data_IF_556569110031
#
_entry.id   IF_556569110031
#
_cell.length_a   1.000
_cell.length_b   1.000
_cell.length_c   1.000
_cell.angle_alpha   90.00
_cell.angle_beta   90.00
_cell.angle_gamma   90.00
#
_symmetry.space_group_name_H-M   'P 1'
#
loop_
_entity.id
_entity.type
_entity.pdbx_description
1 polymer ?
#
# COMPACT_ATOMS: atom_id res chain seq x y z
N UNK A 1 -40.98 -12.37 17.04
CA UNK A 1 -40.27 -11.30 17.71
C UNK A 1 -38.78 -10.92 17.25
N UNK A 2 -38.36 -10.10 17.04
CA UNK A 2 -37.46 -9.29 16.12
C UNK A 2 -36.22 -10.05 17.18
N UNK A 3 -35.72 -10.71 15.42
CA UNK A 3 -34.32 -11.06 16.04
C UNK A 3 -32.91 -10.63 15.75
N UNK A 4 -31.85 -11.25 16.49
CA UNK A 4 -30.62 -10.13 16.69
C UNK A 4 -29.69 -9.72 15.43
N UNK A 5 -30.17 -10.29 14.55
CA UNK A 5 -30.00 -9.86 13.13
C UNK A 5 -30.96 -8.43 12.79
N UNK A 6 -32.15 -8.53 12.92
CA UNK A 6 -32.80 -7.19 12.75
C UNK A 6 -32.47 -6.24 13.71
N UNK A 7 -31.95 -6.68 15.00
CA UNK A 7 -31.52 -5.80 16.22
C UNK A 7 -30.41 -5.60 15.90
N UNK A 8 -29.41 -6.14 14.97
CA UNK A 8 -28.03 -5.50 14.54
C UNK A 8 -28.41 -4.09 13.61
N UNK A 9 -29.91 -4.55 12.67
CA UNK A 9 -29.77 -4.02 11.47
C UNK A 9 -30.72 -2.57 11.89
N UNK A 10 -31.35 -2.75 13.22
CA UNK A 10 -31.85 -1.22 13.62
C UNK A 10 -30.83 -0.68 14.22
N UNK A 11 -29.79 -0.55 15.12
CA UNK A 11 -28.50 -0.07 15.76
C UNK A 11 -27.64 0.08 14.58
N UNK A 12 -27.49 -0.64 13.23
CA UNK A 12 -26.83 0.47 12.14
C UNK A 12 -27.91 1.61 11.92
N UNK A 13 -28.51 1.19 11.38
CA UNK A 13 -29.49 2.33 10.48
C UNK A 13 -29.87 3.62 11.44
N UNK A 14 -30.07 3.42 12.67
CA UNK A 14 -29.76 4.73 14.06
C UNK A 14 -28.58 5.54 13.94
N UNK A 15 -27.53 4.72 14.01
CA UNK A 15 -26.06 5.27 13.50
C UNK A 15 -26.29 5.43 12.25
N UNK A 16 -26.77 5.54 11.47
CA UNK A 16 -26.23 5.92 9.71
C UNK A 16 -27.22 6.93 9.96
N UNK A 17 -27.96 7.97 10.67
CA UNK A 17 -28.77 8.69 11.20
C UNK A 17 -30.08 8.59 10.25
N UNK A 18 -30.68 7.45 9.64
CA UNK A 18 -31.91 7.14 9.31
C UNK A 18 -33.24 7.50 10.60
N UNK A 19 -34.26 7.66 10.17
CA UNK A 19 -35.37 8.37 10.78
C UNK A 19 -35.93 6.96 11.92
N UNK A 20 -36.27 7.08 13.07
CA UNK A 20 -36.90 5.79 13.74
C UNK A 20 -38.33 5.57 12.83
N UNK A 21 -39.07 6.36 12.37
CA UNK A 21 -40.26 6.06 11.33
C UNK A 21 -39.85 5.57 9.81
N UNK A 22 -38.89 5.57 9.29
CA UNK A 22 -38.41 4.52 8.17
C UNK A 22 -38.13 3.53 8.65
N UNK A 23 -37.36 3.08 10.11
CA UNK A 23 -36.64 1.71 10.25
C UNK A 23 -37.89 0.95 10.91
N UNK A 24 -38.62 1.98 11.49
CA UNK A 24 -40.42 0.73 11.92
C UNK A 24 -40.93 0.42 10.63
N UNK A 25 -41.08 1.45 9.77
CA UNK A 25 -41.82 1.33 8.40
C UNK A 25 -41.16 0.19 7.84
N UNK A 26 -39.70 0.06 7.74
CA UNK A 26 -39.11 -1.23 6.80
C UNK A 26 -39.51 -2.32 7.73
N UNK A 27 -39.31 -2.25 9.21
CA UNK A 27 -39.81 -3.96 9.86
C UNK A 27 -41.24 -4.43 9.74
N UNK A 28 -42.20 -3.11 9.50
CA UNK A 28 -43.70 -3.38 9.05
C UNK A 28 -44.06 -4.33 7.83
N UNK A 29 -43.19 -3.39 6.49
CA UNK A 29 -43.06 -4.24 5.32
C UNK A 29 -42.40 -5.67 5.11
N UNK A 30 -41.78 -6.07 6.18
CA UNK A 30 -41.27 -7.39 6.67
C UNK A 30 -42.01 -8.17 7.10
N UNK A 31 -43.02 -7.91 7.37
CA UNK A 31 -44.16 -8.71 8.04
C UNK A 31 -44.37 -8.53 9.83
N UNK A 32 -43.08 -7.54 10.40
CA UNK A 32 -43.04 -7.24 12.03
C UNK A 32 -44.39 -6.79 12.34
N UNK A 33 -45.01 -7.11 13.24
CA UNK A 33 -45.71 -6.66 14.33
C UNK A 33 -45.91 -4.83 14.39
N UNK A 34 -46.99 -4.08 13.89
CA UNK A 34 -46.93 -2.77 14.13
C UNK A 34 -45.82 -2.24 16.20
N UNK A 35 -46.56 -2.85 16.66
CA UNK A 35 -46.63 -2.01 18.03
C UNK A 35 -44.79 -3.10 18.48
N UNK A 36 -44.70 -4.11 18.11
CA UNK A 36 -43.58 -4.62 18.34
C UNK A 36 -42.20 -3.80 17.83
N UNK A 37 -42.69 -3.95 16.44
CA UNK A 37 -41.51 -2.74 15.96
C UNK A 37 -40.88 -1.29 16.55
N UNK A 38 -41.90 -0.32 16.50
CA UNK A 38 -42.27 0.64 17.56
C UNK A 38 -41.29 0.81 19.07
N UNK A 39 -41.65 -0.26 19.46
CA UNK A 39 -41.39 -0.71 21.14
C UNK A 39 -39.45 -1.23 20.72
N UNK A 40 -39.11 -2.22 19.92
CA UNK A 40 -37.47 -2.22 19.73
C UNK A 40 -36.99 -1.37 19.21
N UNK A 41 -37.73 -0.33 18.04
CA UNK A 41 -36.75 0.48 17.71
C UNK A 41 -36.80 1.90 19.04
N UNK A 42 -37.99 2.25 19.67
CA UNK A 42 -37.50 3.10 21.01
C UNK A 42 -36.59 2.55 22.23
N UNK A 43 -36.37 1.48 22.49
CA UNK A 43 -35.59 0.38 23.72
C UNK A 43 -34.38 0.57 22.69
N UNK A 44 -33.77 0.54 21.15
CA UNK A 44 -32.35 0.44 20.92
C UNK A 44 -32.33 2.08 20.64
N UNK A 45 -33.35 3.19 20.77
CA UNK A 45 -32.82 4.31 20.76
C UNK A 45 -32.33 5.06 21.81
N UNK A 46 -33.19 4.47 23.42
CA UNK A 46 -33.01 4.75 24.34
C UNK A 46 -31.63 4.02 25.33
N UNK A 47 -30.78 3.19 24.54
CA UNK A 47 -29.64 2.12 24.34
C UNK A 47 -28.89 2.66 25.74
N UNK A 48 -28.06 2.64 26.30
CA UNK A 48 -26.96 3.53 26.89
C UNK A 48 -25.98 2.94 26.07
N UNK A 49 -25.68 1.59 25.69
CA UNK A 49 -24.38 1.27 24.82
C UNK A 49 -24.62 2.03 23.70
N UNK A 50 -26.10 2.13 22.67
CA UNK A 50 -25.94 2.45 21.36
C UNK A 50 -25.79 4.11 21.84
N UNK A 51 -25.89 4.97 22.40
CA UNK A 51 -25.61 6.13 23.14
C UNK A 51 -24.02 6.52 23.14
N UNK A 52 -23.66 5.48 23.84
CA UNK A 52 -21.75 5.18 23.90
C UNK A 52 -21.15 4.68 22.43
N UNK A 53 -22.17 3.92 21.67
CA UNK A 53 -21.34 4.03 20.29
C UNK A 53 -21.79 5.35 19.33
N UNK A 54 -23.02 5.96 19.28
CA UNK A 54 -22.83 6.93 18.86
C UNK A 54 -22.03 8.18 19.22
N UNK A 55 -21.19 8.02 20.08
CA UNK A 55 -20.29 9.34 21.01
C UNK A 55 -18.93 8.59 20.24
N UNK A 56 -18.71 6.93 19.95
CA UNK A 56 -17.50 6.98 19.30
C UNK A 56 -17.62 6.78 17.66
N UNK A 57 -18.75 7.14 17.08
CA UNK A 57 -19.50 7.21 15.56
C UNK A 57 -19.01 8.57 15.15
N UNK A 58 -19.56 9.40 16.50
CA UNK A 58 -19.11 10.94 16.17
C UNK A 58 -17.94 11.63 16.36
N UNK A 59 -17.16 10.32 16.88
CA UNK A 59 -15.70 10.99 17.19
C UNK A 59 -14.92 10.77 15.84
N UNK A 60 -15.44 9.57 14.94
CA UNK A 60 -14.95 8.66 13.92
C UNK A 60 -15.34 9.76 12.87
N UNK A 61 -16.20 10.35 13.20
CA UNK A 61 -16.76 11.19 11.63
C UNK A 61 -16.12 12.76 11.54
N UNK A 62 -16.00 12.95 13.21
CA UNK A 62 -15.08 14.69 13.49
C UNK A 62 -13.19 14.02 12.88
N UNK A 63 -12.87 13.09 12.58
CA UNK A 63 -11.41 12.13 12.23
C UNK A 63 -11.69 12.51 10.94
N UNK A 64 -12.97 12.05 10.46
CA UNK A 64 -13.30 11.38 8.73
C UNK A 64 -12.93 13.20 8.52
N UNK A 65 -13.74 14.12 8.83
CA UNK A 65 -14.09 15.65 8.40
C UNK A 65 -12.99 16.39 7.95
N UNK A 66 -11.68 16.62 9.40
CA UNK A 66 -10.55 16.61 9.22
C UNK A 66 -9.53 16.46 8.24
N UNK A 67 -9.41 15.10 8.17
CA UNK A 67 -8.79 14.67 7.12
C UNK A 67 -9.61 14.63 5.79
N UNK A 68 -10.56 14.91 5.23
CA UNK A 68 -10.81 15.30 4.81
C UNK A 68 -10.46 16.95 3.88
N UNK A 69 -10.73 17.77 5.33
CA UNK A 69 -10.29 19.40 5.02
C UNK A 69 -8.77 19.29 4.48
N UNK A 70 -8.16 18.59 5.55
CA UNK A 70 -6.72 18.37 4.85
C UNK A 70 -6.56 17.85 3.72
N UNK A 71 -7.59 17.20 2.73
CA UNK A 71 -7.35 16.38 1.55
C UNK A 71 -8.10 17.78 0.37
N UNK A 72 -8.87 18.69 0.90
CA UNK A 72 -9.18 19.61 0.22
C UNK A 72 -8.13 21.52 0.31
N UNK A 73 -7.73 21.30 1.52
CA UNK A 73 -6.32 22.09 1.43
C UNK A 73 -5.35 21.82 0.34
N UNK A 74 -4.56 20.63 0.27
CA UNK A 74 -3.53 19.82 -0.40
C UNK A 74 -4.25 20.10 -1.76
N UNK A 75 -5.24 19.77 -2.08
CA UNK A 75 -5.85 20.33 -3.62
C UNK A 75 -5.49 21.67 -3.65
N UNK A 76 -5.93 22.29 -2.87
CA UNK A 76 -5.70 23.73 -3.19
C UNK A 76 -4.50 24.26 -3.68
N UNK A 77 -3.55 23.64 -3.16
CA UNK A 77 -1.99 24.43 -3.58
C UNK A 77 -1.62 23.83 -4.89
N UNK A 78 -1.82 22.90 -5.29
CA UNK A 78 -2.67 23.10 -7.10
C UNK A 78 -1.31 21.73 -7.38
N UNK A 79 -0.71 20.67 -6.74
CA UNK A 79 0.32 20.04 -7.05
C UNK A 79 -0.54 18.45 -7.18
N UNK A 80 -0.46 18.12 -8.43
CA UNK A 80 -1.11 16.86 -9.00
C UNK A 80 -0.05 15.80 -9.08
N UNK A 81 1.16 16.41 -9.45
CA UNK A 81 2.77 15.67 -9.45
C UNK A 81 3.56 15.38 -8.22
N UNK A 82 3.82 14.48 -8.49
CA UNK A 82 5.08 14.17 -7.72
C UNK A 82 6.82 15.03 -7.72
N UNK A 83 7.01 15.85 -7.71
CA UNK A 83 8.20 16.80 -7.47
C UNK A 83 9.76 15.91 -7.81
N UNK A 84 10.07 16.46 -9.00
CA UNK A 84 11.52 15.42 -9.42
C UNK A 84 12.47 16.88 -8.72
N UNK A 85 13.34 15.86 -8.12
CA UNK A 85 14.72 16.67 -7.51
C UNK A 85 15.93 15.96 -7.79
N UNK A 86 17.08 17.34 -8.29
CA UNK A 86 17.88 16.48 -8.71
C UNK A 86 19.30 16.32 -7.04
N UNK A 87 19.74 15.33 -6.99
CA UNK A 87 21.10 15.78 -6.36
C UNK A 87 20.63 15.90 -4.80
N UNK A 88 18.98 15.92 -4.37
CA UNK A 88 18.52 16.57 -2.97
C UNK A 88 19.45 16.61 -1.79
N UNK A 89 19.63 17.60 -1.25
CA UNK A 89 20.43 17.61 0.09
C UNK A 89 19.42 16.82 0.97
N UNK A 90 20.46 16.17 2.28
CA UNK A 90 20.19 15.58 3.52
C UNK A 90 18.93 16.54 4.25
N UNK A 91 19.34 17.94 4.47
CA UNK A 91 18.45 18.46 5.12
C UNK A 91 17.19 18.73 4.70
N UNK A 92 17.04 19.64 3.42
CA UNK A 92 16.02 19.77 2.21
C UNK A 92 15.64 18.32 2.06
N UNK A 93 15.49 17.30 2.05
CA UNK A 93 15.31 16.12 2.37
C UNK A 93 13.93 15.98 3.35
N UNK A 94 14.90 16.26 4.34
CA UNK A 94 14.11 15.73 5.53
C UNK A 94 13.41 16.63 6.14
N UNK A 95 13.47 18.27 5.58
CA UNK A 95 12.65 19.26 5.90
C UNK A 95 11.35 19.31 5.30
N UNK A 96 11.34 19.42 4.11
CA UNK A 96 10.74 19.87 3.01
C UNK A 96 9.34 18.56 2.42
N UNK A 97 9.93 17.09 2.76
CA UNK A 97 9.47 15.97 2.44
C UNK A 97 9.09 14.91 3.53
N UNK A 98 10.37 14.46 3.90
CA UNK A 98 9.93 13.53 4.93
C UNK A 98 9.38 13.78 6.16
N UNK A 99 9.59 14.97 6.99
CA UNK A 99 8.80 15.22 7.91
C UNK A 99 7.03 16.27 7.39
N UNK A 100 6.74 16.27 6.63
CA UNK A 100 5.45 16.67 6.03
C UNK A 100 5.02 15.84 5.24
N UNK A 101 5.31 14.59 4.98
CA UNK A 101 4.76 13.04 4.65
C UNK A 101 4.61 13.93 3.17
N UNK A 102 5.39 14.19 2.42
CA UNK A 102 4.92 14.40 0.76
C UNK A 102 6.46 13.14 0.21
N UNK A 103 5.94 12.98 -0.80
CA UNK A 103 6.86 12.40 -1.45
C UNK A 103 7.13 12.74 -2.41
N UNK A 104 8.80 12.49 -2.98
CA UNK A 104 9.37 13.03 -4.31
C UNK A 104 9.77 11.98 -4.43
N UNK A 105 10.71 12.58 -6.03
CA UNK A 105 11.36 11.74 -6.85
C UNK A 105 13.00 12.23 -6.68
N UNK A 106 13.96 11.85 -6.16
CA UNK A 106 15.05 12.07 -6.38
C UNK A 106 15.92 11.47 -7.59
N UNK A 107 16.84 12.22 -8.21
CA UNK A 107 17.37 11.84 -9.33
C UNK A 107 18.68 12.20 -9.12
N UNK A 108 19.56 11.19 -9.81
CA UNK A 108 21.20 12.04 -9.53
C UNK A 108 21.58 10.77 -8.67
N UNK A 109 21.28 10.39 -7.59
CA UNK A 109 22.00 9.55 -6.60
C UNK A 109 22.60 8.26 -6.95
N UNK A 110 22.39 7.75 -7.89
CA UNK A 110 22.77 6.73 -8.38
C UNK A 110 23.77 6.33 -9.64
N UNK A 111 24.21 7.74 -10.19
CA UNK A 111 25.63 8.05 -11.24
C UNK A 111 26.60 6.75 -10.95
N UNK A 112 27.04 6.73 -9.78
CA UNK A 112 28.22 6.38 -9.73
C UNK A 112 27.88 4.63 -9.25
N UNK A 113 26.69 4.17 -9.05
CA UNK A 113 26.56 3.01 -8.64
C UNK A 113 26.74 1.53 -9.87
N UNK A 114 27.81 1.20 -9.64
CA UNK A 114 28.30 -0.05 -10.73
C UNK A 114 26.74 -1.26 -11.17
N UNK A 115 25.60 -1.28 -10.03
CA UNK A 115 24.92 -1.84 -10.86
C UNK A 115 24.00 -1.46 -12.07
N UNK A 116 23.88 -0.06 -12.01
CA UNK A 116 23.29 0.57 -13.12
C UNK A 116 23.91 -0.14 -14.30
N UNK A 117 25.39 -0.59 -15.08
CA UNK A 117 25.53 -0.96 -15.38
C UNK A 117 25.54 -2.43 -15.91
N UNK A 118 26.25 -2.87 -14.78
CA UNK A 118 26.28 -4.46 -14.33
C UNK A 118 24.94 -5.33 -14.43
N UNK A 119 24.44 -4.73 -13.81
CA UNK A 119 23.23 -5.94 -13.71
C UNK A 119 22.35 -6.64 -14.93
N UNK A 120 22.86 -7.02 -15.49
CA UNK A 120 22.37 -7.70 -16.93
C UNK A 120 22.41 -9.35 -16.41
N UNK A 121 21.33 -9.99 -17.17
CA UNK A 121 20.66 -11.59 -17.00
C UNK A 121 22.30 -12.25 -16.63
N UNK A 122 23.18 -11.99 -17.39
CA UNK A 122 24.22 -12.84 -18.17
C UNK A 122 24.94 -13.07 -16.27
N UNK A 123 25.57 -11.31 -16.26
CA UNK A 123 26.20 -11.14 -15.10
C UNK A 123 25.60 -11.71 -13.59
N UNK A 124 24.46 -11.38 -13.36
CA UNK A 124 23.17 -11.67 -12.45
C UNK A 124 23.52 -13.33 -12.05
N UNK A 125 23.71 -14.07 -12.91
CA UNK A 125 23.72 -15.69 -13.34
C UNK A 125 24.65 -15.64 -12.98
N UNK A 126 26.06 -15.12 -13.40
CA UNK A 126 27.57 -15.52 -13.09
C UNK A 126 27.78 -15.32 -12.02
N UNK A 127 26.92 -14.23 -11.18
CA UNK A 127 27.44 -13.91 -9.90
C UNK A 127 26.67 -14.81 -8.25
N UNK A 128 25.17 -15.11 -8.82
CA UNK A 128 24.49 -15.48 -8.06
C UNK A 128 23.77 -16.56 -8.34
N UNK A 129 23.68 -17.17 -8.95
CA UNK A 129 23.39 -18.63 -10.03
C UNK A 129 23.20 -19.65 -9.42
N UNK A 130 24.27 -19.72 -8.64
CA UNK A 130 23.94 -20.82 -7.37
C UNK A 130 23.25 -20.92 -6.67
N UNK A 131 22.87 -19.93 -5.94
CA UNK A 131 21.94 -19.86 -4.61
C UNK A 131 20.82 -20.46 -4.76
N UNK A 132 20.23 -20.51 -4.08
CA UNK A 132 18.57 -20.75 -4.19
C UNK A 132 18.05 -19.66 -3.52
N UNK A 133 17.01 -19.12 -3.52
CA UNK A 133 16.14 -18.68 -3.74
C UNK A 133 14.80 -18.56 -3.89
N UNK A 134 14.13 -18.14 -2.63
CA UNK A 134 12.21 -18.43 -2.61
C UNK A 134 11.84 -16.88 -3.69
N UNK A 135 10.98 -17.40 -4.43
CA UNK A 135 10.25 -16.19 -4.76
C UNK A 135 8.60 -16.64 -5.20
N UNK A 136 7.84 -15.73 -5.00
CA UNK A 136 6.27 -15.87 -5.18
C UNK A 136 5.95 -16.51 -6.91
N UNK A 137 5.19 -17.56 -7.06
CA UNK A 137 5.01 -18.35 -8.57
C UNK A 137 3.02 -18.42 -8.65
N UNK A 138 2.62 -18.38 -9.58
CA UNK A 138 1.26 -18.99 -10.00
C UNK A 138 0.60 -17.85 -9.58
N UNK A 139 1.05 -16.48 -8.98
CA UNK A 139 0.13 -15.32 -9.07
C UNK A 139 -1.15 -14.98 -9.36
N UNK A 140 -1.05 -15.35 -10.87
CA UNK A 140 -2.30 -15.28 -11.75
C UNK A 140 -3.11 -16.29 -11.11
N UNK A 141 -3.07 -17.08 -10.83
CA UNK A 141 -4.48 -17.94 -9.95
C UNK A 141 -4.76 -17.84 -8.76
N UNK A 142 -4.30 -16.53 -8.32
CA UNK A 142 -5.35 -16.31 -6.67
C UNK A 142 -5.26 -14.65 -6.91
N UNK A 143 -6.45 -14.48 -7.02
CA UNK A 143 -6.96 -13.25 -6.74
C UNK A 143 -6.36 -12.04 -5.50
N UNK A 144 -6.06 -12.91 -4.97
CA UNK A 144 -5.57 -12.23 -3.06
C UNK A 144 -3.99 -12.57 -3.01
N UNK A 145 -3.21 -12.52 -4.24
CA UNK A 145 -1.61 -13.20 -4.29
C UNK A 145 -1.01 -12.48 -3.26
N UNK A 146 -0.89 -11.54 -2.47
CA UNK A 146 0.04 -10.50 -1.80
C UNK A 146 -0.13 -11.18 -0.42
N UNK A 147 -1.64 -11.17 -0.59
CA UNK A 147 -2.22 -11.68 0.96
C UNK A 147 -1.84 -13.14 1.52
N UNK A 148 -2.46 -13.66 0.37
CA UNK A 148 -2.00 -15.39 0.30
C UNK A 148 -0.54 -15.86 0.06
N UNK A 149 0.34 -15.01 0.09
CA UNK A 149 1.82 -15.12 -0.78
C UNK A 149 2.18 -15.99 -0.11
N UNK A 150 2.51 -16.55 0.98
CA UNK A 150 2.53 -17.85 1.72
C UNK A 150 2.48 -19.09 1.06
N UNK A 151 1.25 -19.13 0.63
CA UNK A 151 0.56 -20.28 -0.06
C UNK A 151 1.59 -20.30 -1.80
N UNK A 152 2.21 -19.81 -2.17
CA UNK A 152 2.53 -18.87 -3.58
C UNK A 152 4.32 -19.05 -3.75
N UNK A 153 4.65 -19.38 -2.25
CA UNK A 153 6.20 -19.47 -2.04
C UNK A 153 7.10 -20.82 -2.31
N UNK A 154 7.82 -20.87 -3.57
CA UNK A 154 8.44 -21.41 -4.12
C UNK A 154 10.15 -21.37 -4.27
N UNK A 155 11.02 -22.15 -4.20
CA UNK A 155 12.43 -22.31 -4.17
C UNK A 155 12.92 -23.07 -5.43
N UNK A 156 13.64 -22.24 -5.84
CA UNK A 156 14.65 -22.90 -7.12
C UNK A 156 16.02 -21.78 -7.13
N UNK A 157 17.12 -22.33 -8.30
CA UNK A 157 18.00 -21.56 -8.16
C UNK A 157 18.10 -20.20 -8.97
N UNK A 158 18.95 -19.15 -8.41
CA UNK A 158 18.69 -17.89 -8.65
C UNK A 158 18.84 -17.75 -10.22
N UNK A 159 20.04 -18.82 -11.32
CA UNK A 159 19.75 -18.51 -12.62
C UNK A 159 18.63 -19.26 -13.37
N UNK A 160 18.06 -20.49 -12.83
CA UNK A 160 16.82 -20.66 -12.92
C UNK A 160 15.52 -19.63 -12.68
N UNK A 161 15.71 -19.23 -11.91
CA UNK A 161 15.23 -17.77 -11.47
C UNK A 161 15.18 -16.36 -12.88
N UNK A 162 16.32 -16.01 -12.84
CA UNK A 162 16.53 -14.99 -14.05
C UNK A 162 16.08 -15.47 -15.18
N UNK A 163 16.36 -16.91 -15.89
CA UNK A 163 16.18 -17.43 -16.99
C UNK A 163 14.42 -17.47 -17.26
N UNK A 164 13.83 -17.63 -16.52
CA UNK A 164 12.60 -17.23 -16.40
C UNK A 164 11.59 -16.33 -16.25
N UNK A 165 12.45 -15.24 -15.57
CA UNK A 165 12.31 -13.56 -15.68
C UNK A 165 12.48 -13.47 -17.38
N UNK A 166 13.37 -13.53 -17.85
CA UNK A 166 13.54 -13.22 -19.44
C UNK A 166 12.78 -13.65 -20.34
N UNK A 167 11.89 -14.75 -20.43
CA UNK A 167 11.41 -15.45 -20.46
C UNK A 167 9.91 -15.41 -20.78
N UNK A 168 9.57 -14.57 -19.64
CA UNK A 168 8.19 -14.05 -19.07
C UNK A 168 7.51 -12.97 -19.73
N UNK A 169 8.22 -12.18 -20.44
CA UNK A 169 7.15 -11.41 -21.53
C UNK A 169 6.38 -10.56 -20.41
N UNK A 170 5.14 -10.20 -20.64
CA UNK A 170 4.12 -9.62 -19.61
C UNK A 170 3.99 -10.84 -18.60
N UNK A 171 3.91 -10.48 -17.52
CA UNK A 171 3.25 -11.67 -16.85
C UNK A 171 3.47 -11.07 -15.25
N UNK A 172 2.69 -11.22 -14.65
CA UNK A 172 2.54 -11.38 -12.56
C UNK A 172 2.92 -12.37 -12.02
N UNK A 173 3.03 -13.97 -13.10
CA UNK A 173 2.85 -14.91 -12.34
C UNK A 173 4.25 -15.33 -11.62
N UNK A 174 4.90 -15.30 -11.69
CA UNK A 174 6.94 -14.70 -11.11
C UNK A 174 7.00 -13.58 -10.64
N UNK A 175 7.56 -13.51 -9.11
CA UNK A 175 8.30 -12.22 -8.75
C UNK A 175 8.71 -12.34 -7.81
N UNK A 176 10.11 -11.86 -7.08
CA UNK A 176 10.59 -11.79 -6.55
C UNK A 176 10.42 -10.68 -5.39
N UNK A 177 10.18 -10.65 -3.92
CA UNK A 177 9.49 -9.79 -3.08
C UNK A 177 9.94 -9.53 -2.03
N UNK A 178 9.91 -8.53 -0.96
CA UNK A 178 10.60 -8.10 -0.14
C UNK A 178 10.34 -8.89 1.18
N UNK A 179 9.30 -9.44 0.71
CA UNK A 179 8.50 -10.98 1.78
C UNK A 179 9.39 -11.65 1.58
N UNK A 180 10.14 -12.00 0.90
CA UNK A 180 10.96 -13.18 0.78
C UNK A 180 12.25 -13.23 0.80
N UNK A 181 12.79 -11.57 1.18
CA UNK A 181 13.79 -10.64 1.37
C UNK A 181 14.91 -12.05 2.70
N UNK A 182 14.60 -12.37 3.38
CA UNK A 182 15.03 -13.11 4.49
C UNK A 182 15.67 -14.67 3.88
N UNK A 183 14.96 -14.96 3.04
CA UNK A 183 15.62 -16.56 1.97
C UNK A 183 16.52 -16.10 1.16
N UNK A 184 16.35 -14.98 0.62
CA UNK A 184 17.02 -14.15 -0.77
C UNK A 184 18.47 -13.59 -0.12
N UNK A 185 18.69 -13.04 0.93
CA UNK A 185 19.52 -11.79 1.10
C UNK A 185 21.27 -12.53 1.13
N UNK A 186 21.70 -13.57 0.81
CA UNK A 186 22.85 -14.10 0.46
C UNK A 186 22.88 -13.45 -1.13
N UNK A 187 21.78 -13.28 -2.11
CA UNK A 187 21.79 -12.78 -3.42
C UNK A 187 22.56 -11.29 -2.83
N UNK A 188 21.65 -10.50 -2.22
CA UNK A 188 22.27 -9.42 -1.69
C UNK A 188 23.39 -9.05 -1.30
N UNK A 189 23.83 -9.79 -0.29
CA UNK A 189 25.15 -9.96 0.17
C UNK A 189 26.41 -9.61 -1.29
N UNK A 190 26.07 -10.82 -1.93
CA UNK A 190 26.93 -11.05 -3.38
C UNK A 190 26.87 -9.61 -3.99
N UNK A 191 25.72 -8.75 -4.06
CA UNK A 191 25.79 -7.81 -4.95
C UNK A 191 26.28 -6.31 -4.08
N UNK A 192 26.28 -6.50 -2.88
CA UNK A 192 26.27 -5.43 -1.97
C UNK A 192 26.86 -4.35 -2.60
N UNK A 193 28.29 -4.82 -3.16
CA UNK A 193 29.51 -4.18 -3.55
C UNK A 193 29.26 -2.93 -4.65
N UNK A 194 28.23 -3.17 -5.95
CA UNK A 194 27.79 -2.71 -6.54
C UNK A 194 26.62 -1.49 -6.23
N UNK A 195 26.10 -1.04 -4.94
CA UNK A 195 25.36 -0.93 -4.62
C UNK A 195 25.65 0.69 -3.68
N UNK A 196 25.60 1.61 -4.21
CA UNK A 196 26.09 2.74 -3.70
C UNK A 196 25.03 3.07 -2.33
N UNK A 197 26.06 4.02 -1.60
CA UNK A 197 25.01 4.78 -0.26
C UNK A 197 24.32 5.62 -0.82
N UNK A 198 23.16 5.84 -0.09
CA UNK A 198 22.22 7.12 0.01
C UNK A 198 22.62 7.58 1.24
N UNK A 199 23.22 9.21 1.19
CA UNK A 199 22.99 10.18 2.41
C UNK A 199 21.78 9.68 3.41
N UNK A 200 20.76 9.98 2.82
CA UNK A 200 19.19 10.13 4.11
C UNK A 200 19.74 8.65 4.51
N UNK A 201 19.85 7.60 4.44
CA UNK A 201 20.24 5.87 5.27
C UNK A 201 21.47 5.81 6.01
N UNK A 202 21.02 4.92 7.12
CA UNK A 202 22.14 4.31 7.92
C UNK A 202 22.94 4.06 6.85
N UNK A 203 24.36 3.60 7.46
CA UNK A 203 25.48 2.72 6.77
C UNK A 203 24.78 0.97 7.43
N UNK A 204 23.89 0.84 7.74
CA UNK A 204 23.49 -0.92 7.88
C UNK A 204 23.64 -1.42 6.75
N UNK A 205 24.41 -2.50 7.03
CA UNK A 205 25.00 -3.78 5.94
C UNK A 205 23.26 -4.39 5.68
N UNK A 206 22.97 -4.36 6.54
CA UNK A 206 21.58 -5.66 6.47
C UNK A 206 20.34 -5.12 5.94
N UNK A 207 20.63 -3.45 5.99
CA UNK A 207 18.99 -2.80 5.41
C UNK A 207 19.22 -2.87 3.84
N UNK A 208 17.51 -3.43 3.38
CA UNK A 208 17.04 -2.94 1.77
C UNK A 208 16.85 -4.36 1.82
N UNK A 209 14.97 -4.25 0.83
CA UNK A 209 14.98 -5.43 -0.01
C UNK A 209 14.97 -5.25 -1.17
N UNK A 210 14.84 -6.54 -1.66
CA UNK A 210 15.94 -6.59 -3.46
C UNK A 210 14.16 -7.40 -3.62
N UNK A 211 13.98 -6.51 -4.88
CA UNK A 211 12.45 -6.55 -5.73
C UNK A 211 12.80 -7.03 -7.26
N UNK A 212 12.76 -8.42 -8.01
CA UNK A 212 13.30 -8.79 -9.08
C UNK A 212 12.37 -9.48 -10.41
N UNK A 213 11.76 -8.87 -11.20
CA UNK A 213 10.72 -9.24 -11.79
C UNK A 213 10.34 -9.41 -13.15
N UNK A 214 9.44 -10.05 -14.29
CA UNK A 214 9.62 -9.38 -15.87
C UNK A 214 8.59 -8.01 -15.06
N UNK A 215 8.18 -7.47 -16.97
CA UNK A 215 6.90 -6.74 -16.68
C UNK A 215 5.72 -7.36 -16.36
N UNK A 216 4.95 -6.24 -16.16
CA UNK A 216 3.42 -6.87 -15.67
C UNK A 216 3.24 -7.56 -14.38
N UNK A 217 4.63 -7.47 -13.30
CA UNK A 217 4.57 -7.61 -11.83
C UNK A 217 3.61 -6.52 -11.53
N UNK A 218 2.76 -6.96 -10.03
CA UNK A 218 1.89 -6.10 -9.69
C UNK A 218 2.02 -5.87 -7.75
N UNK A 219 1.95 -5.10 -7.11
CA UNK A 219 1.46 -5.37 -6.04
C UNK A 219 0.22 -4.33 -6.09
N UNK A 220 -0.80 -4.96 -5.22
CA UNK A 220 -2.51 -4.18 -5.17
C UNK A 220 -2.56 -2.62 -4.29
N UNK A 221 -3.36 -2.40 -4.46
CA UNK A 221 -3.31 -0.89 -3.91
C UNK A 221 -2.93 -1.15 -2.27
N UNK A 222 -2.19 -0.59 -1.32
CA UNK A 222 -1.56 -0.82 -0.14
C UNK A 222 -1.24 0.21 0.65
N UNK A 223 -1.01 0.57 1.67
CA UNK A 223 0.08 1.70 2.46
C UNK A 223 0.80 0.56 2.89
N UNK A 224 2.49 1.47 3.74
CA UNK A 224 3.30 0.82 4.38
C UNK A 224 3.23 1.35 6.12
N UNK A 225 3.56 0.47 6.90
CA UNK A 225 3.84 1.33 8.48
C UNK A 225 5.29 1.74 8.80
N UNK A 226 6.00 2.41 7.54
CA UNK A 226 7.39 2.90 7.48
C UNK A 226 7.11 3.71 6.29
N UNK A 227 8.05 4.72 6.08
CA UNK A 227 8.58 5.56 4.69
C UNK A 227 9.48 4.50 4.40
N UNK A 228 9.51 4.81 2.96
CA UNK A 228 10.15 3.66 2.38
C UNK A 228 11.06 4.46 1.09
N UNK A 229 12.14 4.26 0.81
CA UNK A 229 12.80 4.59 -0.74
C UNK A 229 12.55 3.50 -1.29
N UNK A 230 12.22 3.68 -2.88
CA UNK A 230 12.36 2.62 -3.41
C UNK A 230 13.30 3.14 -4.97
N UNK A 231 14.76 2.49 -4.96
CA UNK A 231 15.42 2.99 -5.94
C UNK A 231 15.61 2.34 -6.97
N UNK A 232 15.03 2.38 -8.01
CA UNK A 232 14.88 1.91 -9.20
C UNK A 232 16.14 1.44 -9.95
N UNK A 233 16.61 0.51 -9.50
CA UNK A 233 17.82 0.31 -10.69
C UNK A 233 17.68 -0.54 -11.93
N UNK A 234 16.78 -1.12 -12.05
CA UNK A 234 17.12 -1.47 -13.48
C UNK A 234 15.51 -1.47 -14.00
N UNK A 235 15.16 -1.12 -15.04
CA UNK A 235 13.92 -0.79 -15.57
C UNK A 235 13.13 0.58 -15.05
N UNK A 236 11.88 -0.37 -14.81
CA UNK A 236 10.57 0.95 -15.13
C UNK A 236 9.39 0.24 -14.05
N UNK A 237 8.93 1.58 -13.36
CA UNK A 237 7.70 0.68 -12.70
C UNK A 237 6.56 2.25 -13.19
N UNK A 238 5.40 1.53 -13.21
CA UNK A 238 4.69 2.68 -12.90
C UNK A 238 3.84 2.61 -11.22
N UNK A 239 3.53 3.44 -10.56
CA UNK A 239 2.91 3.77 -9.60
C UNK A 239 1.75 4.77 -9.20
N UNK A 240 0.51 3.93 -9.19
CA UNK A 240 -0.30 4.84 -7.86
C UNK A 240 -0.40 5.47 -6.68
N UNK A 241 -0.19 6.44 -6.72
CA UNK A 241 0.17 7.24 -5.16
C UNK A 241 -0.95 7.38 -4.60
N UNK A 242 -1.89 7.62 -3.63
CA UNK A 242 -3.23 8.13 -3.24
C UNK A 242 -2.63 8.75 -1.47
N UNK A 243 -2.55 10.10 -1.22
CA UNK A 243 -2.29 10.46 -0.03
C UNK A 243 -2.76 9.84 1.31
N UNK A 244 -1.89 9.64 2.42
CA UNK A 244 -2.67 8.99 3.33
C UNK A 244 -3.92 9.32 4.06
N UNK A 245 -4.80 10.97 3.93
CA UNK A 245 -5.64 11.33 4.56
C UNK A 245 -6.84 10.92 3.56
N UNK A 246 -7.04 10.46 2.21
CA UNK A 246 -8.11 10.22 1.73
C UNK A 246 -7.89 8.66 2.07
N UNK A 247 -7.01 7.96 3.32
CA UNK A 247 -7.79 6.57 3.74
C UNK A 247 -9.39 6.18 4.02
N UNK A 248 -10.27 7.48 4.55
CA UNK A 248 -11.46 7.03 4.47
C UNK A 248 -12.10 6.80 3.23
N UNK A 249 -11.55 7.02 1.94
CA UNK A 249 -12.34 6.69 0.96
C UNK A 249 -11.42 5.70 0.00
N UNK A 250 -10.65 5.03 0.44
CA UNK A 250 -9.67 3.78 -0.29
C UNK A 250 -10.12 2.34 0.34
N UNK A 251 -11.44 2.06 0.70
CA UNK A 251 -12.07 1.11 1.30
C UNK A 251 -10.85 -0.24 1.74
N UNK A 252 -10.11 0.37 2.71
CA UNK A 252 -9.29 -0.58 3.32
C UNK A 252 -10.33 -1.66 4.04
N UNK A 253 -9.21 -2.86 3.44
CA UNK A 253 -10.18 -4.20 3.89
C UNK A 253 -10.03 -4.82 5.31
N UNK A 254 -8.65 -4.75 4.87
CA UNK A 254 -7.70 -5.65 5.91
C UNK A 254 -6.07 -5.16 5.94
N UNK A 255 -5.97 -5.32 6.78
CA UNK A 255 -4.18 -4.70 7.36
C UNK A 255 -4.27 -3.16 6.84
N UNK A 256 -2.87 -2.89 5.70
CA UNK A 256 -2.85 -1.79 5.22
C UNK A 256 -3.39 -2.28 3.55
N UNK A 257 -4.09 -3.32 3.09
CA UNK A 257 -4.42 -3.93 2.09
C UNK A 257 -5.93 -2.87 1.60
N UNK A 258 -6.11 -2.40 0.26
CA UNK A 258 -7.58 -1.96 0.11
C UNK A 258 -8.46 -3.20 -0.97
N UNK A 259 -9.56 -3.48 -0.94
CA UNK A 259 -9.98 -4.48 -1.75
C UNK A 259 -10.53 -3.33 -3.40
N UNK A 260 -9.96 -2.41 -3.30
CA UNK A 260 -10.06 -1.67 -4.79
C UNK A 260 -8.44 -2.15 -5.55
N UNK A 261 -8.97 -2.57 -6.60
CA UNK A 261 -7.30 -3.19 -7.29
C UNK A 261 -7.21 -2.75 -8.64
N UNK A 262 -6.19 -2.42 -8.70
CA UNK A 262 -5.35 -1.83 -9.95
C UNK A 262 -5.02 -0.27 -9.66
N UNK A 263 -5.14 0.40 -11.24
CA UNK A 263 -5.77 1.73 -11.67
C UNK A 263 -7.08 2.26 -11.85
N UNK A 264 -8.08 1.50 -12.34
CA UNK A 264 -9.28 1.66 -12.80
C UNK A 264 -10.19 1.89 -11.47
N UNK A 265 -9.99 3.46 -10.78
CA UNK A 265 -11.07 3.35 -9.31
C UNK A 265 -12.33 3.52 -9.99
N UNK A 266 -12.85 2.15 -9.94
CA UNK A 266 -14.45 2.00 -10.15
C UNK A 266 -15.40 2.45 -9.76
N UNK A 267 -15.69 4.05 -10.12
CA UNK A 267 -16.73 4.38 -9.31
C UNK A 267 -18.55 4.28 -8.98
N UNK A 268 -18.52 3.19 -9.65
CA UNK A 268 -19.58 3.02 -9.40
C UNK A 268 -19.88 1.31 -8.23
N UNK A 269 -18.90 0.94 -8.42
CA UNK A 269 -17.98 -0.33 -7.08
C UNK A 269 -17.85 0.74 -5.95
N UNK A 270 -17.21 1.50 -6.27
CA UNK A 270 -16.54 2.32 -4.82
C UNK A 270 -16.65 3.60 -5.16
N UNK A 271 -17.68 4.33 -4.74
CA UNK A 271 -18.36 5.86 -5.16
C UNK A 271 -17.73 6.60 -3.86
N UNK A 272 -17.10 6.32 -3.34
CA UNK A 272 -16.33 6.81 -2.01
C UNK A 272 -15.25 7.96 -3.47
N UNK A 273 -14.29 6.73 -4.40
CA UNK A 273 -13.07 7.10 -4.85
C UNK A 273 -13.11 8.71 -5.69
N UNK A 274 -14.58 8.49 -6.26
CA UNK A 274 -15.13 9.97 -6.96
C UNK A 274 -14.87 11.54 -6.42
N UNK A 275 -14.30 11.40 -5.20
CA UNK A 275 -13.70 12.29 -4.08
C UNK A 275 -12.40 12.78 -3.78
N UNK A 276 -11.42 11.31 -4.48
CA UNK A 276 -10.42 11.14 -4.24
C UNK A 276 -9.32 11.64 -5.33
N UNK A 277 -8.55 12.22 -4.70
CA UNK A 277 -7.34 12.49 -5.69
C UNK A 277 -6.06 11.22 -5.36
N UNK A 278 -5.55 10.47 -7.21
CA UNK A 278 -4.43 9.91 -7.05
C UNK A 278 -3.27 10.79 -7.99
N UNK A 279 -2.05 10.21 -7.74
CA UNK A 279 -0.99 11.14 -8.60
C UNK A 279 -0.36 9.35 -9.11
N UNK A 280 -0.72 9.38 -10.26
CA UNK A 280 0.52 8.74 -11.37
C UNK A 280 1.91 8.88 -11.64
N UNK A 281 2.85 8.14 -11.11
CA UNK A 281 4.30 8.06 -11.23
C UNK A 281 5.34 7.01 -12.06
N UNK A 282 5.68 7.98 -12.85
CA UNK A 282 6.54 7.09 -13.92
C UNK A 282 7.81 6.97 -12.74
N UNK A 283 8.82 5.85 -12.38
CA UNK A 283 9.66 5.79 -11.67
C UNK A 283 10.49 4.73 -12.46
N UNK A 284 12.00 5.55 -12.94
CA UNK A 284 12.64 5.03 -13.73
C UNK A 284 14.46 4.54 -13.23
N UNK A 285 14.74 4.16 -14.03
CA UNK A 285 16.21 3.11 -13.64
C UNK A 285 17.31 4.67 -13.63
N UNK A 286 17.56 4.60 -12.69
CA UNK A 286 18.56 5.74 -11.69
C UNK A 286 18.12 6.82 -11.20
N UNK A 287 16.42 6.47 -10.42
CA UNK A 287 15.33 7.25 -10.07
C UNK A 287 15.72 7.10 -8.43
N UNK A 288 15.45 7.39 -7.52
CA UNK A 288 14.72 7.41 -6.43
C UNK A 288 13.25 7.89 -5.74
N UNK A 289 12.23 6.56 -5.41
CA UNK A 289 10.98 7.70 -5.13
C UNK A 289 11.06 7.46 -3.36
N UNK A 290 11.23 8.72 -3.13
CA UNK A 290 10.78 8.88 -1.70
C UNK A 290 8.90 8.37 -1.16
N UNK A 291 8.21 7.22 -0.62
CA UNK A 291 7.02 6.71 0.09
C UNK A 291 6.66 7.40 1.49
N UNK A 292 6.43 8.48 1.41
CA UNK A 292 6.41 8.34 2.96
C UNK A 292 4.93 7.36 3.71
N UNK A 293 5.23 7.36 4.73
CA UNK A 293 4.07 6.43 5.53
C UNK A 293 2.71 6.72 5.40
N UNK A 294 2.01 5.52 5.12
CA UNK A 294 0.91 5.82 4.82
C UNK A 294 0.25 6.42 3.92
N UNK A 295 0.73 6.48 2.58
CA UNK A 295 0.54 6.80 1.40
C UNK A 295 0.35 5.06 1.00
N UNK A 296 -0.98 5.34 0.23
CA UNK A 296 -1.50 4.49 -0.15
C UNK A 296 -1.06 4.27 -1.78
N UNK A 297 -0.86 2.71 -2.21
CA UNK A 297 0.01 3.33 -3.16
C UNK A 297 -0.08 1.31 -3.69
N UNK A 298 -0.48 2.04 -5.63
CA UNK A 298 -0.50 0.50 -6.32
C UNK A 298 0.89 0.35 -7.34
N UNK A 299 1.36 -0.35 -7.54
CA UNK A 299 2.71 -0.88 -8.32
C UNK A 299 2.04 -1.54 -9.31
N UNK A 300 3.18 -1.38 -10.50
CA UNK A 300 3.03 -2.15 -11.69
C UNK A 300 4.68 -2.00 -12.79
N UNK A 301 5.45 -3.31 -12.51
CA UNK A 301 6.46 -3.22 -13.68
C UNK A 301 6.05 -2.92 -14.59
N UNK A 302 6.86 -2.10 -15.64
CA UNK A 302 6.33 -1.90 -16.93
C UNK A 302 7.64 -2.24 -17.75
N UNK A 303 8.75 -2.90 -17.43
CA UNK A 303 9.62 -3.39 -17.69
C UNK A 303 10.04 -4.65 -17.01
N UNK A 304 11.05 -5.40 -17.62
CA UNK A 304 11.60 -6.30 -16.50
C UNK A 304 12.32 -5.58 -15.12
N UNK A 305 12.11 -5.29 -14.30
CA UNK A 305 12.53 -4.52 -13.45
C UNK A 305 13.64 -5.12 -11.84
N UNK A 306 14.45 -4.35 -11.62
CA UNK A 306 15.40 -4.74 -10.33
C UNK A 306 14.91 -3.32 -9.53
N UNK A 307 14.50 -3.45 -8.08
CA UNK A 307 14.40 -2.16 -7.25
C UNK A 307 14.59 -2.76 -6.06
N UNK A 308 15.38 -1.98 -5.28
CA UNK A 308 15.90 -1.93 -3.70
C UNK A 308 15.03 -0.72 -3.58
N UNK A 309 14.39 -1.34 -2.34
CA UNK A 309 13.89 -0.49 -1.11
C UNK A 309 14.11 -0.31 0.03
N UNK A 310 14.22 0.76 0.81
CA UNK A 310 15.12 1.10 2.08
C UNK A 310 14.11 1.73 3.15
N UNK A 311 14.50 1.29 4.24
CA UNK A 311 13.88 1.83 5.76
C UNK A 311 14.29 2.36 6.79
N UNK A 312 16.05 1.82 6.60
CA UNK A 312 17.13 2.27 7.40
C UNK A 312 17.10 3.56 7.61
N UNK A 313 16.47 5.05 7.36
CA UNK A 313 16.84 6.18 7.76
C UNK A 313 16.89 6.37 9.08
N UNK A 314 18.45 7.77 8.24
CA UNK A 314 19.02 8.12 9.82
C UNK A 314 18.09 8.83 10.82
N UNK A 315 16.47 9.42 10.35
CA UNK A 315 15.63 9.53 11.49
C UNK A 315 14.87 8.79 11.74
N UNK A 316 13.89 8.81 12.97
CA UNK A 316 13.38 7.88 13.31
C UNK A 316 12.25 7.07 12.52
N UNK A 317 11.97 5.98 12.26
CA UNK A 317 11.41 5.38 11.04
C UNK A 317 10.00 4.17 12.16
N UNK A 318 10.87 4.01 13.50
CA UNK A 318 9.66 2.91 13.13
C UNK A 318 8.21 3.09 14.07
N UNK A 319 7.40 3.80 12.96
CA UNK A 319 6.04 3.94 13.15
C UNK A 319 4.56 3.06 13.63
N UNK A 320 5.63 1.62 12.88
CA UNK A 320 4.27 1.05 13.19
C UNK A 320 4.65 0.10 14.94
N UNK A 321 5.09 0.82 16.00
CA UNK A 321 5.47 0.49 16.94
C UNK A 321 3.97 0.62 18.12
N UNK A 322 3.00 1.45 17.72
CA UNK A 322 1.39 1.02 18.17
C UNK A 322 0.30 1.11 17.01
N UNK A 323 0.91 0.31 15.77
CA UNK A 323 -0.49 -0.23 15.15
C UNK A 323 -1.28 -1.45 15.77
N UNK A 324 -2.18 -1.71 15.98
CA UNK A 324 -2.84 -2.56 16.83
C UNK A 324 -3.76 -3.37 15.71
N UNK A 325 -3.93 -2.67 14.52
CA UNK A 325 -5.21 -3.25 13.67
C UNK A 325 -4.52 -4.38 13.13
N UNK A 326 -4.06 -5.30 13.34
CA UNK A 326 -3.47 -6.17 12.01
C UNK A 326 -4.70 -6.89 11.29
N UNK A 327 -5.63 -7.06 11.88
CA UNK A 327 -6.65 -7.96 11.12
C UNK A 327 -7.57 -7.31 10.33
N UNK A 328 -9.01 -7.83 9.84
CA UNK A 328 -9.82 -6.93 9.22
C UNK A 328 -10.27 -5.59 10.35
N UNK A 329 -10.22 -4.33 9.53
CA UNK A 329 -10.54 -2.88 9.95
C UNK A 329 -11.83 -2.46 9.23
#
# INVERSE_FOLDING_TARGET
>A
MIDNNWRGWIAENLLLSNSPNSIVHTLIQHGFDPENARVEVAEAEASPYLRGFSRLSNRLKKRDWMLGVYAELHRMRGGTEVPRREKLSVDEFFEEYYCQNRPVIITGMMEDWPSRERWTFKYLKDKCGDLEVEVQLGRNSDPNFEINQENLRHRLTFAEFVDRVAAAGNSNDLYMTANNNSKNRQVLERLRGEIGQLPYLTTDENAGFFWFGPAGTKTPLHHDLTNNFMAQVVGSKRLNLIPFFDTPNVYNHRHCYSDMFGDSFDTVRFPRTAKMQHVEVNLNAGEVLFLPIGWWHYVEGTSVSITMTYTNFVRHNHFFQGYETFHEV
#
